data_IF_458384576483
#
_entry.id   IF_458384576483
#
_cell.length_a   1.000
_cell.length_b   1.000
_cell.length_c   1.000
_cell.angle_alpha   90.00
_cell.angle_beta   90.00
_cell.angle_gamma   90.00
#
_symmetry.space_group_name_H-M   'P 1'
#
loop_
_entity.id
_entity.type
_entity.pdbx_description
1 polymer ?
#
# COMPACT_ATOMS: atom_id res chain seq x y z
N UNK A 1 -2.95 -38.69 0.04
CA UNK A 1 -2.20 -37.87 0.16
C UNK A 1 -2.91 -37.29 1.52
N UNK A 2 -2.43 -37.40 3.16
CA UNK A 2 -3.12 -36.47 3.89
C UNK A 2 -3.00 -34.95 4.16
N UNK A 3 -3.87 -34.38 3.75
CA UNK A 3 -3.46 -32.73 4.14
C UNK A 3 -3.41 -32.34 4.88
N UNK A 4 -1.90 -32.32 5.41
CA UNK A 4 -1.45 -31.71 6.64
C UNK A 4 -1.19 -30.33 6.69
N UNK A 5 -1.77 -29.89 7.95
CA UNK A 5 -1.91 -28.08 7.93
C UNK A 5 0.05 -27.51 7.83
N UNK A 6 -0.17 -26.31 7.35
CA UNK A 6 1.55 -25.52 7.24
C UNK A 6 2.19 -25.63 8.68
N UNK A 7 3.30 -26.44 9.03
CA UNK A 7 3.73 -26.22 10.28
C UNK A 7 5.14 -26.51 9.92
N UNK A 8 5.55 -25.58 11.46
CA UNK A 8 7.91 -25.79 11.11
C UNK A 8 7.90 -26.03 13.02
N UNK A 9 7.43 -27.46 13.03
CA UNK A 9 7.26 -27.48 14.73
C UNK A 9 9.10 -27.70 14.97
N UNK A 10 9.77 -27.85 13.99
CA UNK A 10 11.89 -27.66 14.14
C UNK A 10 12.01 -26.63 14.52
N UNK A 11 11.27 -25.23 13.70
CA UNK A 11 11.40 -24.07 13.89
C UNK A 11 11.24 -23.58 14.90
N UNK A 12 9.55 -23.62 15.52
CA UNK A 12 9.01 -23.36 16.74
C UNK A 12 10.14 -24.13 18.12
N UNK A 13 10.64 -25.17 17.85
CA UNK A 13 11.35 -25.79 18.84
C UNK A 13 12.95 -25.01 19.58
N UNK A 14 13.62 -24.78 17.79
CA UNK A 14 15.50 -23.96 18.21
C UNK A 14 14.59 -22.41 18.57
N UNK A 15 13.59 -21.74 18.13
CA UNK A 15 13.28 -20.54 18.68
C UNK A 15 12.87 -20.67 20.12
N UNK A 16 11.68 -21.42 21.14
CA UNK A 16 11.52 -21.11 21.91
C UNK A 16 13.03 -21.62 22.87
N UNK A 17 14.00 -22.88 22.69
CA UNK A 17 14.76 -23.01 23.11
C UNK A 17 15.84 -22.02 22.95
N UNK A 18 16.41 -21.12 21.99
CA UNK A 18 16.99 -20.26 22.21
C UNK A 18 16.44 -18.95 22.96
N UNK A 19 15.27 -18.48 23.19
CA UNK A 19 14.90 -17.91 23.51
C UNK A 19 15.16 -18.37 25.31
N UNK A 20 14.63 -19.17 25.38
CA UNK A 20 15.43 -19.37 27.34
C UNK A 20 16.28 -19.53 27.05
N UNK A 21 17.02 -19.76 26.42
CA UNK A 21 18.92 -19.61 26.65
C UNK A 21 19.22 -18.06 26.55
N UNK A 22 19.21 -17.74 25.70
CA UNK A 22 19.63 -16.46 25.25
C UNK A 22 18.41 -15.13 25.68
N UNK A 23 18.41 -14.48 26.17
CA UNK A 23 16.89 -13.07 26.88
C UNK A 23 16.93 -12.37 25.49
N UNK A 24 18.47 -11.95 24.85
CA UNK A 24 18.30 -11.19 23.50
C UNK A 24 16.96 -11.43 22.86
N UNK A 25 17.36 -12.81 22.18
CA UNK A 25 16.48 -13.68 21.42
C UNK A 25 14.77 -13.46 21.75
N UNK A 26 14.28 -13.89 22.98
CA UNK A 26 13.28 -13.39 23.23
C UNK A 26 12.76 -11.96 23.50
N UNK A 27 13.44 -11.25 23.66
CA UNK A 27 13.28 -9.51 22.84
C UNK A 27 12.99 -9.69 21.44
N UNK A 28 14.14 -10.06 20.72
CA UNK A 28 13.79 -9.94 19.19
C UNK A 28 12.08 -10.43 18.29
N UNK A 29 12.33 -11.80 19.53
CA UNK A 29 11.20 -12.19 19.15
C UNK A 29 9.48 -11.36 19.36
N UNK A 30 9.63 -11.18 20.31
CA UNK A 30 8.65 -10.21 20.76
C UNK A 30 8.54 -8.97 20.02
N UNK A 31 9.56 -7.97 20.15
CA UNK A 31 9.68 -6.79 19.30
C UNK A 31 8.91 -7.10 17.72
N UNK A 32 9.74 -8.24 17.30
CA UNK A 32 9.09 -8.28 15.53
C UNK A 32 7.52 -8.40 15.95
N UNK A 33 6.73 -8.80 16.78
CA UNK A 33 5.60 -9.40 17.28
C UNK A 33 5.26 -10.26 16.66
N UNK A 34 5.64 -11.54 16.92
CA UNK A 34 5.10 -12.89 16.80
C UNK A 34 4.40 -12.77 18.31
N UNK A 35 2.80 -14.07 17.49
CA UNK A 35 2.04 -13.57 18.60
C UNK A 35 2.35 -15.35 19.00
N UNK A 36 1.81 -15.73 20.41
CA UNK A 36 1.29 -17.19 21.06
C UNK A 36 0.52 -17.88 19.61
N UNK A 37 -0.74 -17.75 19.45
CA UNK A 37 -1.24 -18.41 18.36
C UNK A 37 -0.55 -18.69 17.15
N UNK A 38 0.63 -17.57 16.87
CA UNK A 38 1.58 -18.69 15.49
C UNK A 38 2.05 -19.89 15.63
N UNK A 39 2.28 -20.25 16.80
CA UNK A 39 2.41 -21.61 17.11
C UNK A 39 1.91 -23.03 17.04
N UNK A 40 2.02 -23.60 16.01
CA UNK A 40 1.31 -24.69 15.83
C UNK A 40 1.28 -25.62 16.56
N UNK A 41 2.17 -26.01 17.37
CA UNK A 41 2.10 -27.03 18.66
C UNK A 41 1.55 -26.53 19.99
N UNK A 42 0.62 -26.85 20.86
CA UNK A 42 -0.31 -26.44 21.96
C UNK A 42 0.70 -26.15 23.08
N UNK A 43 1.68 -26.78 22.78
CA UNK A 43 2.59 -26.99 24.22
C UNK A 43 3.63 -25.81 24.15
N UNK A 44 4.17 -25.48 22.90
CA UNK A 44 4.98 -24.34 22.17
C UNK A 44 3.85 -23.23 22.88
N UNK A 45 2.68 -23.36 22.55
CA UNK A 45 1.78 -21.50 22.23
C UNK A 45 1.83 -21.38 23.69
N UNK A 46 1.72 -22.64 24.53
CA UNK A 46 1.86 -22.00 26.08
C UNK A 46 3.19 -21.51 26.88
N UNK A 47 4.30 -22.06 26.40
CA UNK A 47 5.32 -21.49 26.47
C UNK A 47 5.56 -20.28 25.97
N UNK A 48 5.05 -20.00 24.92
CA UNK A 48 5.28 -18.56 24.15
C UNK A 48 4.78 -17.72 25.05
N UNK A 49 3.84 -17.72 25.25
CA UNK A 49 2.72 -16.94 26.18
C UNK A 49 2.99 -16.50 27.24
N UNK A 50 3.62 -17.54 28.11
CA UNK A 50 4.47 -17.30 29.55
C UNK A 50 5.16 -16.52 29.56
N UNK A 51 6.30 -16.44 28.28
CA UNK A 51 7.10 -16.07 27.68
C UNK A 51 6.92 -14.37 28.04
N UNK A 52 5.68 -14.11 26.84
CA UNK A 52 4.82 -12.86 26.80
C UNK A 52 4.39 -12.03 28.02
N UNK A 53 4.24 -13.14 29.05
CA UNK A 53 3.71 -12.33 30.44
C UNK A 53 5.34 -12.30 30.99
N UNK A 54 5.83 -12.88 30.91
CA UNK A 54 7.06 -12.72 31.82
C UNK A 54 7.94 -11.49 31.36
N UNK A 55 7.77 -11.13 29.57
CA UNK A 55 8.43 -9.63 29.38
C UNK A 55 7.88 -8.16 29.72
N UNK A 56 6.63 -8.63 29.75
CA UNK A 56 5.68 -7.14 30.15
C UNK A 56 6.00 -7.21 31.43
N UNK A 57 5.99 -7.58 32.38
CA UNK A 57 6.20 -7.62 33.79
C UNK A 57 7.69 -7.24 33.90
N UNK A 58 8.50 -7.63 32.59
CA UNK A 58 9.99 -6.67 33.00
C UNK A 58 11.00 -8.19 33.69
N UNK A 59 10.24 -9.49 33.88
CA UNK A 59 11.11 -10.41 34.03
C UNK A 59 11.56 -11.01 33.38
N UNK A 60 13.38 -11.51 33.58
CA UNK A 60 14.06 -12.06 32.44
C UNK A 60 13.44 -13.71 32.43
N UNK A 61 13.26 -13.80 30.91
CA UNK A 61 12.62 -15.44 30.85
C UNK A 61 13.72 -16.09 30.26
N UNK A 62 13.95 -17.05 31.52
CA UNK A 62 15.08 -18.14 30.82
C UNK A 62 13.60 -19.72 31.64
N UNK A 63 14.33 -21.13 31.14
CA UNK A 63 13.41 -22.55 31.74
C UNK A 63 13.10 -22.57 33.25
N UNK A 64 13.64 -21.62 34.13
CA UNK A 64 13.15 -21.57 35.67
C UNK A 64 12.08 -21.04 35.65
N UNK A 65 11.83 -19.62 35.27
CA UNK A 65 11.09 -18.56 35.28
C UNK A 65 9.60 -18.53 34.63
N UNK A 66 10.00 -19.61 33.30
CA UNK A 66 8.56 -19.99 32.32
C UNK A 66 8.28 -20.87 32.75
N UNK A 67 9.10 -22.05 33.70
CA UNK A 67 8.46 -23.55 34.26
C UNK A 67 7.49 -22.60 35.56
N UNK A 68 8.24 -21.82 36.48
CA UNK A 68 7.68 -21.28 37.29
C UNK A 68 6.03 -20.80 37.27
N UNK A 69 6.49 -20.02 36.12
CA UNK A 69 4.76 -19.10 35.16
C UNK A 69 3.70 -20.12 34.86
N UNK A 70 4.26 -21.35 34.46
CA UNK A 70 3.68 -22.51 33.92
C UNK A 70 2.99 -22.86 35.01
N UNK A 71 3.89 -23.29 36.17
CA UNK A 71 3.31 -23.90 37.14
C UNK A 71 2.38 -23.05 38.03
N UNK A 72 2.33 -21.83 38.61
CA UNK A 72 1.33 -20.66 39.01
C UNK A 72 0.34 -21.55 38.31
N UNK A 73 0.02 -21.44 36.82
CA UNK A 73 -1.25 -21.26 36.43
C UNK A 73 -1.62 -22.32 36.25
N UNK A 74 -0.65 -23.39 36.43
CA UNK A 74 -1.86 -24.64 36.02
C UNK A 74 -1.44 -25.48 34.69
N UNK A 75 -0.69 -25.07 34.27
CA UNK A 75 -0.25 -25.13 32.79
C UNK A 75 0.84 -26.38 32.63
N UNK A 76 1.86 -25.89 33.21
CA UNK A 76 3.12 -26.64 33.39
C UNK A 76 3.02 -28.22 32.85
N UNK A 77 2.32 -29.33 33.41
CA UNK A 77 1.77 -30.81 32.75
C UNK A 77 1.21 -30.43 31.20
N UNK A 78 0.13 -29.55 30.80
CA UNK A 78 -0.17 -29.56 29.96
C UNK A 78 0.52 -29.12 29.07
N UNK A 79 1.88 -28.70 29.01
CA UNK A 79 3.20 -27.75 27.98
C UNK A 79 3.96 -29.33 28.19
N UNK A 80 4.22 -30.33 28.62
CA UNK A 80 5.06 -31.53 29.00
C UNK A 80 5.80 -31.60 29.82
N UNK A 81 5.02 -30.41 30.97
CA UNK A 81 6.16 -30.75 32.34
C UNK A 81 7.53 -29.92 31.76
N UNK A 82 8.73 -29.92 33.12
CA UNK A 82 9.87 -29.64 33.26
C UNK A 82 10.41 -30.20 32.21
N UNK A 83 10.92 -31.37 31.70
CA UNK A 83 10.88 -32.22 30.67
C UNK A 83 11.49 -31.39 29.19
N UNK A 84 10.36 -31.19 28.88
CA UNK A 84 9.87 -30.48 27.66
C UNK A 84 10.59 -29.51 27.57
N UNK A 85 10.57 -28.69 28.70
CA UNK A 85 11.36 -27.24 28.82
C UNK A 85 12.58 -27.36 28.66
N UNK A 86 13.32 -28.52 29.18
CA UNK A 86 14.79 -28.90 29.01
C UNK A 86 14.82 -29.43 27.42
N UNK A 87 14.24 -30.05 26.96
CA UNK A 87 14.18 -30.60 25.54
C UNK A 87 14.16 -29.89 24.42
N UNK A 88 13.56 -28.42 24.78
CA UNK A 88 13.48 -26.88 23.52
C UNK A 88 14.94 -26.60 23.78
N UNK A 89 15.43 -26.35 25.48
CA UNK A 89 16.76 -26.17 25.11
C UNK A 89 17.92 -26.72 24.52
N UNK A 90 17.58 -28.08 24.40
CA UNK A 90 18.95 -28.76 23.50
C UNK A 90 18.37 -28.77 21.87
N UNK A 91 17.73 -27.89 21.71
CA UNK A 91 17.22 -27.43 20.14
C UNK A 91 17.72 -26.13 20.33
N UNK A 92 18.11 -25.43 20.82
CA UNK A 92 18.62 -24.20 20.98
C UNK A 92 19.47 -23.56 19.85
N UNK A 93 19.92 -22.84 19.28
CA UNK A 93 20.72 -22.87 18.17
C UNK A 93 21.58 -21.11 18.34
N UNK A 94 22.45 -20.67 17.69
CA UNK A 94 22.45 -19.32 17.83
C UNK A 94 21.41 -18.40 17.87
N UNK A 95 21.62 -16.77 18.30
CA UNK A 95 20.72 -16.08 18.77
C UNK A 95 20.81 -15.31 17.10
N UNK A 96 21.56 -15.73 16.23
CA UNK A 96 21.28 -14.57 14.81
C UNK A 96 20.37 -14.93 14.51
N UNK A 97 19.78 -16.54 14.71
CA UNK A 97 19.07 -16.78 13.78
C UNK A 97 17.51 -17.03 14.17
N UNK A 98 17.56 -16.20 15.10
CA UNK A 98 16.19 -15.56 16.23
C UNK A 98 15.32 -15.36 14.77
N UNK A 99 15.40 -14.17 14.03
CA UNK A 99 14.73 -13.90 12.97
C UNK A 99 14.24 -14.96 11.86
N UNK A 100 15.68 -15.66 11.34
CA UNK A 100 14.98 -16.42 10.56
C UNK A 100 14.04 -17.42 10.57
N UNK A 101 13.83 -18.07 12.36
CA UNK A 101 12.72 -18.73 12.71
C UNK A 101 11.54 -17.93 12.92
N UNK A 102 11.38 -16.73 13.90
CA UNK A 102 10.31 -16.08 13.59
C UNK A 102 9.41 -15.70 12.26
N UNK A 103 10.39 -15.52 11.47
CA UNK A 103 9.96 -15.47 10.07
C UNK A 103 9.21 -16.67 9.33
N UNK A 104 9.94 -17.92 9.63
CA UNK A 104 9.30 -19.08 9.05
C UNK A 104 8.24 -19.38 9.59
N UNK A 105 8.10 -19.52 11.12
CA UNK A 105 6.84 -19.55 12.30
C UNK A 105 5.69 -18.52 11.46
N UNK A 106 5.68 -17.32 11.22
CA UNK A 106 4.91 -16.55 10.94
C UNK A 106 4.58 -17.07 9.39
N UNK A 107 5.24 -17.50 8.30
CA UNK A 107 4.85 -17.54 7.14
C UNK A 107 3.80 -18.75 6.79
N UNK A 108 4.18 -19.71 8.02
CA UNK A 108 3.50 -21.22 8.02
C UNK A 108 2.01 -20.50 8.88
N UNK A 109 2.12 -19.94 9.82
CA UNK A 109 0.58 -19.17 11.05
C UNK A 109 -0.12 -18.61 9.48
N UNK A 110 0.33 -17.59 8.29
CA UNK A 110 -0.43 -16.92 7.84
C UNK A 110 -0.56 -18.13 6.44
N UNK A 111 -0.17 -18.79 6.41
CA UNK A 111 -0.38 -20.12 5.55
C UNK A 111 -2.01 -20.74 5.96
N UNK A 112 -1.98 -21.00 7.07
CA UNK A 112 -2.72 -22.15 8.05
C UNK A 112 -3.95 -20.99 8.16
N UNK A 113 -3.46 -19.88 8.95
CA UNK A 113 -4.88 -18.31 8.94
C UNK A 113 -6.14 -18.42 7.21
N UNK A 114 -4.83 -18.16 6.42
CA UNK A 114 -5.54 -18.53 5.19
C UNK A 114 -6.23 -19.40 4.09
N UNK A 115 -5.96 -20.90 4.93
CA UNK A 115 -6.75 -22.47 4.90
C UNK A 115 -7.88 -21.93 5.55
N UNK A 116 -7.72 -21.52 6.90
CA UNK A 116 -8.96 -21.63 7.78
C UNK A 116 -9.76 -20.46 7.29
N UNK A 117 -9.47 -19.62 6.51
CA UNK A 117 -10.70 -18.37 6.16
C UNK A 117 -11.14 -18.67 4.64
N UNK A 118 -10.68 -19.38 3.68
CA UNK A 118 -10.25 -20.36 2.88
C UNK A 118 -11.62 -21.37 2.78
N UNK A 119 -11.66 -22.30 3.74
CA UNK A 119 -12.53 -23.15 4.23
C UNK A 119 -13.81 -22.77 5.03
N UNK A 120 -13.86 -21.59 5.72
CA UNK A 120 -14.94 -20.57 6.37
C UNK A 120 -15.43 -20.13 4.92
N UNK A 121 -15.15 -19.60 4.15
CA UNK A 121 -15.77 -19.15 3.24
C UNK A 121 -16.56 -20.66 2.11
N UNK A 122 -15.92 -21.04 2.12
CA UNK A 122 -16.01 -23.02 1.20
C UNK A 122 -17.86 -23.44 2.06
N UNK A 123 -17.31 -23.02 3.29
CA UNK A 123 -18.61 -23.58 4.61
C UNK A 123 -19.91 -22.91 3.98
N UNK A 124 -19.80 -21.30 3.97
CA UNK A 124 -20.82 -20.41 3.80
C UNK A 124 -20.92 -20.55 2.70
N UNK A 125 -20.45 -21.21 1.51
CA UNK A 125 -20.82 -21.15 -0.15
C UNK A 125 -21.63 -22.39 0.03
N UNK A 126 -21.57 -23.68 0.84
CA UNK A 126 -22.37 -24.84 0.56
C UNK A 126 -23.62 -24.65 1.53
N UNK A 127 -23.69 -23.41 2.27
CA UNK A 127 -24.74 -23.61 3.27
C UNK A 127 -26.30 -22.54 2.79
N UNK A 128 -25.62 -21.96 1.60
CA UNK A 128 -26.92 -21.54 0.82
C UNK A 128 -27.42 -19.93 0.94
N UNK A 129 -26.87 -19.02 1.01
CA UNK A 129 -27.02 -17.57 1.08
C UNK A 129 -27.73 -17.18 0.47
N UNK A 130 -28.65 -15.73 0.96
CA UNK A 130 -29.81 -15.50 0.29
C UNK A 130 -29.43 -14.08 -0.49
N UNK A 131 -28.00 -13.72 -0.56
CA UNK A 131 -27.81 -12.10 -1.26
C UNK A 131 -26.06 -13.11 -1.78
N UNK A 132 -26.00 -13.07 -3.28
CA UNK A 132 -24.84 -12.85 -3.28
C UNK A 132 -23.66 -11.84 -2.99
N UNK A 133 -24.18 -10.74 -3.12
CA UNK A 133 -23.15 -9.72 -2.81
C UNK A 133 -22.98 -9.33 -1.66
N UNK A 134 -23.52 -9.65 -0.47
CA UNK A 134 -23.07 -10.20 0.87
C UNK A 134 -21.91 -11.17 1.01
N UNK A 135 -22.39 -11.68 0.83
CA UNK A 135 -21.40 -13.27 0.67
C UNK A 135 -19.91 -12.99 -0.18
N UNK A 136 -20.07 -12.54 -1.52
CA UNK A 136 -19.07 -11.71 -2.12
C UNK A 136 -17.93 -10.87 -1.18
N UNK A 137 -18.61 -10.29 -0.56
CA UNK A 137 -17.94 -8.87 -0.35
C UNK A 137 -17.52 -9.42 1.13
N UNK A 138 -18.06 -10.32 2.13
CA UNK A 138 -17.49 -11.08 3.39
C UNK A 138 -16.67 -11.90 3.00
N UNK A 139 -16.52 -12.77 1.95
CA UNK A 139 -15.10 -13.90 1.32
C UNK A 139 -14.35 -12.65 1.42
N UNK A 140 -14.52 -11.39 0.42
CA UNK A 140 -13.61 -10.53 0.49
C UNK A 140 -12.58 -9.68 2.02
N UNK A 141 -13.15 -9.52 2.45
CA UNK A 141 -13.10 -8.80 3.63
C UNK A 141 -12.11 -10.56 4.54
N UNK A 142 -12.58 -11.53 4.47
CA UNK A 142 -12.21 -12.60 5.35
C UNK A 142 -10.83 -12.77 4.71
N UNK A 143 -10.37 -12.97 3.18
CA UNK A 143 -9.24 -13.22 2.85
C UNK A 143 -8.44 -11.90 2.78
N UNK A 144 -9.36 -10.81 2.92
CA UNK A 144 -8.03 -9.77 2.99
C UNK A 144 -7.84 -9.36 4.61
N UNK A 145 -8.43 -10.04 5.33
CA UNK A 145 -8.23 -9.77 6.60
C UNK A 145 -6.89 -10.35 7.26
N UNK A 146 -6.73 -11.63 6.78
CA UNK A 146 -5.42 -12.11 6.96
C UNK A 146 -4.50 -11.87 6.23
N UNK A 147 -4.27 -11.11 5.53
CA UNK A 147 -3.38 -10.33 4.63
C UNK A 147 -2.82 -8.72 5.81
N UNK A 148 -3.80 -8.40 6.59
CA UNK A 148 -4.15 -6.75 7.58
C UNK A 148 -2.96 -7.15 8.26
N UNK A 149 -3.06 -8.14 9.09
CA UNK A 149 -2.08 -8.16 10.19
C UNK A 149 -0.87 -8.01 10.60
N UNK A 150 -0.80 -7.02 9.50
CA UNK A 150 0.76 -6.07 9.37
C UNK A 150 0.26 -4.93 10.38
N UNK A 151 0.19 -4.78 11.73
CA UNK A 151 0.27 -3.39 12.78
C UNK A 151 -0.09 -2.30 12.22
N UNK A 152 -1.27 -2.42 11.61
CA UNK A 152 -2.24 -0.80 11.75
C UNK A 152 -2.57 -0.05 12.92
N UNK A 153 -2.25 0.62 13.57
CA UNK A 153 -2.63 1.44 14.93
C UNK A 153 -2.08 1.48 15.62
N UNK A 154 -1.29 0.88 16.51
CA UNK A 154 -0.47 1.48 17.44
C UNK A 154 0.62 2.62 17.46
N UNK A 155 0.19 3.53 18.74
CA UNK A 155 1.33 4.83 18.77
C UNK A 155 2.67 4.34 18.35
N UNK A 156 3.04 4.96 17.50
CA UNK A 156 4.90 4.79 17.71
C UNK A 156 5.37 5.38 18.48
N UNK A 157 6.57 5.21 18.73
CA UNK A 157 7.45 5.42 19.93
C UNK A 157 8.41 6.29 19.27
N UNK A 158 7.81 7.60 20.11
CA UNK A 158 8.88 8.74 19.15
C UNK A 158 10.50 8.66 19.17
N UNK A 159 11.40 7.54 19.61
CA UNK A 159 12.92 7.29 19.36
C UNK A 159 12.70 6.78 18.08
N UNK A 160 11.66 5.75 17.81
CA UNK A 160 11.61 5.22 16.52
C UNK A 160 11.24 5.95 15.26
N UNK A 161 10.55 7.01 15.35
CA UNK A 161 9.68 7.93 14.47
C UNK A 161 11.36 9.12 13.80
N UNK A 162 11.83 9.48 15.21
CA UNK A 162 12.93 9.98 15.23
C UNK A 162 14.29 9.54 14.22
N UNK A 163 14.29 8.43 14.51
CA UNK A 163 15.22 7.68 14.18
C UNK A 163 15.14 7.69 12.55
N UNK A 164 13.81 7.02 12.01
CA UNK A 164 12.98 6.94 10.65
C UNK A 164 14.01 8.48 10.23
N UNK A 165 13.26 9.66 10.34
CA UNK A 165 13.25 11.01 10.76
C UNK A 165 14.68 11.52 9.77
N UNK A 166 15.56 10.94 11.05
CA UNK A 166 17.32 11.43 11.05
C UNK A 166 18.12 10.29 9.36
N UNK A 167 17.52 9.45 10.01
CA UNK A 167 17.89 8.37 8.38
C UNK A 167 17.31 8.81 7.18
N UNK A 168 15.99 9.89 6.73
CA UNK A 168 15.65 10.00 5.79
C UNK A 168 16.48 11.64 5.42
N UNK A 169 16.57 12.25 6.27
CA UNK A 169 17.66 13.72 6.63
C UNK A 169 19.14 13.35 6.17
N UNK A 170 19.90 11.76 6.53
CA UNK A 170 21.16 11.82 6.17
C UNK A 170 20.93 11.29 4.98
N UNK A 171 20.06 10.39 4.44
CA UNK A 171 20.22 10.10 2.82
C UNK A 171 19.85 11.43 2.02
N UNK A 172 18.81 12.37 2.45
CA UNK A 172 18.57 13.88 1.43
C UNK A 172 20.20 14.31 1.51
N UNK A 173 21.30 14.28 2.52
CA UNK A 173 22.25 15.04 2.66
C UNK A 173 23.45 14.27 2.14
N UNK A 174 23.66 13.01 1.78
CA UNK A 174 24.18 12.10 0.80
C UNK A 174 24.22 12.52 -0.88
N UNK A 175 22.76 12.94 -1.17
CA UNK A 175 22.52 12.79 -2.17
C UNK A 175 22.76 14.46 -2.58
N UNK A 176 23.62 14.75 -3.74
CA UNK A 176 23.64 16.09 -4.31
C UNK A 176 22.25 16.40 -5.08
N UNK A 177 21.29 16.42 -5.04
CA UNK A 177 19.64 16.72 -5.29
C UNK A 177 19.04 17.33 -4.83
N UNK A 178 18.93 18.73 -5.01
CA UNK A 178 17.59 19.73 -4.18
C UNK A 178 16.77 18.74 -4.14
N UNK A 179 15.94 17.90 -5.44
CA UNK A 179 14.27 17.47 -5.19
C UNK A 179 14.86 16.34 -4.38
N UNK A 180 13.90 16.26 -3.62
CA UNK A 180 13.93 15.17 -2.18
C UNK A 180 12.51 13.64 -2.87
N UNK A 181 11.17 14.42 -3.49
CA UNK A 181 10.02 13.59 -4.12
C UNK A 181 10.80 13.12 -6.23
N UNK A 182 9.74 13.09 -6.49
CA UNK A 182 9.57 12.85 -8.20
C UNK A 182 9.50 13.83 -8.62
N UNK A 183 10.58 14.16 -9.46
CA UNK A 183 10.71 14.94 -9.97
C UNK A 183 9.35 15.26 -11.23
N UNK A 184 8.54 16.61 -11.34
CA UNK A 184 8.00 17.18 -12.58
C UNK A 184 7.97 17.30 -13.57
N UNK A 185 9.33 17.74 -14.06
CA UNK A 185 10.13 18.17 -15.17
C UNK A 185 9.50 19.73 -15.80
N UNK A 186 8.79 20.29 -14.33
CA UNK A 186 8.86 22.04 -14.19
C UNK A 186 9.70 22.77 -13.29
N UNK A 187 11.00 22.53 -13.66
CA UNK A 187 12.19 23.32 -12.86
C UNK A 187 11.29 24.12 -11.51
N UNK A 188 10.90 25.52 -11.56
CA UNK A 188 10.38 26.17 -11.48
C UNK A 188 9.24 25.42 -9.73
N UNK A 189 8.96 24.78 -10.56
CA UNK A 189 7.92 24.13 -9.60
C UNK A 189 8.61 22.98 -8.90
N UNK A 190 9.37 22.26 -9.19
CA UNK A 190 10.17 21.02 -8.62
C UNK A 190 11.23 22.07 -7.36
N UNK A 191 11.35 23.20 -7.38
CA UNK A 191 12.35 24.29 -6.81
C UNK A 191 11.36 24.09 -5.12
N UNK A 192 10.21 24.49 -5.74
CA UNK A 192 9.29 24.79 -5.03
C UNK A 192 8.50 24.00 -3.64
N UNK A 193 8.36 22.85 -4.68
CA UNK A 193 7.61 21.30 -4.90
C UNK A 193 8.40 20.81 -3.52
N UNK A 194 10.25 20.53 -4.26
CA UNK A 194 10.86 19.48 -4.04
C UNK A 194 10.80 18.30 -4.49
N UNK A 195 9.90 18.52 -5.78
CA UNK A 195 9.53 17.40 -6.44
C UNK A 195 7.92 16.45 -5.64
N UNK A 196 7.33 15.26 -5.87
CA UNK A 196 6.33 14.92 -5.94
C UNK A 196 6.57 14.16 -4.65
N UNK A 197 6.22 14.36 -3.68
CA UNK A 197 6.01 13.43 -2.51
C UNK A 197 5.25 11.97 -2.08
N UNK A 198 6.26 10.85 -1.44
CA UNK A 198 5.80 9.71 -1.76
C UNK A 198 4.73 9.93 -0.66
N UNK A 199 3.41 9.54 -0.42
CA UNK A 199 2.46 9.88 0.64
C UNK A 199 1.26 10.54 0.70
N UNK A 200 1.76 11.87 -0.23
CA UNK A 200 0.92 12.94 -0.71
C UNK A 200 -0.02 12.54 -1.55
N UNK A 201 -1.33 13.10 -1.30
CA UNK A 201 -2.49 13.25 -2.62
C UNK A 201 -2.26 14.98 -3.01
N UNK A 202 -2.30 15.19 -4.34
CA UNK A 202 -2.13 16.51 -4.66
C UNK A 202 -3.08 16.75 -5.96
N UNK A 203 -3.76 17.62 -5.34
CA UNK A 203 -4.98 18.48 -5.98
C UNK A 203 -4.53 19.00 -7.02
N UNK A 204 -4.88 18.95 -8.59
CA UNK A 204 -4.84 19.68 -9.45
C UNK A 204 -6.14 20.35 -9.92
N UNK A 205 -6.54 21.23 -9.82
CA UNK A 205 -7.83 21.68 -10.02
C UNK A 205 -7.80 23.08 -11.09
N UNK A 206 -8.37 22.98 -12.10
CA UNK A 206 -9.09 24.03 -13.15
C UNK A 206 -10.40 23.77 -13.26
N UNK A 207 -10.82 24.96 -14.39
CA UNK A 207 -11.59 24.80 -14.99
C UNK A 207 -11.78 24.80 -16.40
N UNK A 208 -12.97 23.68 -16.98
CA UNK A 208 -13.24 23.18 -18.41
C UNK A 208 -11.89 24.25 -19.11
N UNK A 209 -11.29 23.06 -20.54
CA UNK A 209 -10.59 24.17 -21.06
C UNK A 209 -9.52 24.64 -20.65
N UNK A 210 -9.02 25.06 -19.41
CA UNK A 210 -8.05 25.44 -18.71
C UNK A 210 -6.30 24.68 -18.86
N UNK A 211 -6.51 23.22 -19.87
CA UNK A 211 -5.69 22.41 -20.24
C UNK A 211 -5.37 21.46 -18.73
N UNK A 212 -6.40 21.42 -17.83
CA UNK A 212 -6.03 20.46 -17.11
C UNK A 212 -5.17 19.14 -17.14
N UNK A 213 -6.06 18.14 -18.03
CA UNK A 213 -5.23 17.02 -18.31
C UNK A 213 -3.66 17.29 -18.82
N UNK A 214 -3.95 18.24 -19.64
CA UNK A 214 -2.78 18.35 -20.33
C UNK A 214 -1.62 18.71 -19.83
N UNK A 215 -1.52 19.48 -18.80
CA UNK A 215 -0.48 19.67 -17.32
C UNK A 215 -0.39 18.25 -16.77
N UNK A 216 -1.53 17.69 -16.44
CA UNK A 216 -1.20 16.09 -16.15
C UNK A 216 -0.65 14.87 -16.32
N UNK A 217 -1.18 15.11 -17.76
CA UNK A 217 -0.09 13.77 -18.74
C UNK A 217 1.03 14.21 -18.97
N UNK A 218 1.69 16.06 -19.32
CA UNK A 218 2.97 16.12 -19.47
C UNK A 218 3.88 15.91 -17.57
N UNK A 219 3.40 15.93 -17.10
CA UNK A 219 3.37 15.56 -15.27
C UNK A 219 4.15 14.00 -15.77
N UNK A 220 3.23 13.69 -15.79
CA UNK A 220 2.92 11.89 -15.73
C UNK A 220 3.99 11.29 -16.63
N UNK A 221 4.06 11.93 -17.88
CA UNK A 221 4.94 11.36 -19.06
C UNK A 221 6.64 12.01 -18.78
N UNK A 222 6.50 13.20 -17.77
CA UNK A 222 8.28 13.45 -17.45
C UNK A 222 8.47 12.93 -16.08
N UNK A 223 7.39 12.48 -15.29
CA UNK A 223 8.10 11.24 -14.34
C UNK A 223 8.22 9.80 -14.95
N UNK A 224 7.85 9.42 -16.07
CA UNK A 224 8.01 7.95 -16.44
C UNK A 224 9.09 7.92 -17.58
N UNK A 225 9.46 8.83 -17.48
CA UNK A 225 10.96 9.18 -19.00
C UNK A 225 12.28 9.29 -17.83
N UNK A 226 12.05 10.01 -16.54
CA UNK A 226 13.42 10.06 -15.91
C UNK A 226 14.14 8.56 -15.62
N UNK A 227 15.27 8.79 -16.27
CA UNK A 227 15.98 7.64 -15.58
C UNK A 227 16.32 6.99 -14.34
N UNK A 228 16.02 7.51 -13.70
CA UNK A 228 15.80 6.96 -12.05
C UNK A 228 14.30 6.27 -11.81
N UNK A 229 13.35 6.90 -12.79
CA UNK A 229 11.83 6.66 -12.61
C UNK A 229 12.01 4.92 -13.25
N UNK A 230 12.57 4.81 -14.06
CA UNK A 230 12.40 3.60 -15.17
C UNK A 230 12.38 2.12 -14.31
N UNK A 231 12.05 2.00 -12.77
CA UNK A 231 11.87 0.99 -12.00
C UNK A 231 10.45 1.19 -11.46
N UNK A 232 9.23 1.78 -11.39
CA UNK A 232 8.27 1.98 -10.80
C UNK A 232 6.97 2.50 -12.18
N UNK A 233 6.08 1.70 -12.20
CA UNK A 233 5.04 2.16 -12.90
C UNK A 233 4.07 3.22 -12.45
N UNK A 234 3.23 3.92 -13.85
CA UNK A 234 2.37 5.16 -13.04
C UNK A 234 0.79 4.59 -14.21
N UNK A 235 0.32 4.54 -12.82
CA UNK A 235 -1.38 4.41 -13.44
C UNK A 235 -1.98 5.81 -13.77
N UNK A 236 -2.47 5.54 -14.72
CA UNK A 236 -3.36 6.73 -14.89
C UNK A 236 -4.72 6.33 -15.31
N UNK A 237 -5.93 6.57 -14.29
CA UNK A 237 -7.34 7.14 -14.33
C UNK A 237 -8.32 7.34 -14.95
N UNK A 238 -8.73 7.15 -16.33
CA UNK A 238 -9.08 8.60 -17.24
C UNK A 238 -10.63 8.09 -17.61
N UNK A 239 -11.28 8.70 -16.29
CA UNK A 239 -13.19 8.24 -16.43
C UNK A 239 -13.53 9.26 -17.39
N UNK A 240 -13.06 10.34 -17.72
CA UNK A 240 -13.75 11.30 -18.88
C UNK A 240 -13.24 11.15 -20.42
N UNK A 241 -11.72 10.76 -20.46
CA UNK A 241 -11.20 10.14 -21.92
C UNK A 241 -10.95 8.84 -21.99
N UNK A 242 -11.07 8.23 -23.32
CA UNK A 242 -10.77 7.14 -23.12
C UNK A 242 -9.21 6.88 -23.74
N UNK A 243 -8.90 5.60 -23.36
CA UNK A 243 -6.78 5.20 -23.61
C UNK A 243 -6.52 6.01 -24.91
N UNK A 244 -6.91 5.75 -25.81
CA UNK A 244 -6.30 6.26 -26.85
C UNK A 244 -6.54 7.45 -27.15
N UNK A 245 -7.45 8.90 -26.75
CA UNK A 245 -7.01 10.29 -26.60
C UNK A 245 -6.07 10.41 -26.07
N UNK A 246 -5.46 9.92 -25.19
CA UNK A 246 -4.47 10.35 -23.40
C UNK A 246 -3.21 9.79 -24.61
N UNK A 247 -3.12 8.80 -25.25
CA UNK A 247 -2.41 8.20 -26.12
C UNK A 247 -1.39 9.16 -27.01
N UNK A 248 -2.81 9.16 -28.02
CA UNK A 248 -2.41 10.37 -28.80
C UNK A 248 -1.99 11.44 -28.31
N UNK A 249 -3.09 12.47 -26.59
CA UNK A 249 -1.63 13.65 -26.64
C UNK A 249 -0.43 13.19 -26.06
N UNK A 250 -0.31 12.24 -25.57
CA UNK A 250 1.37 12.06 -25.20
C UNK A 250 2.10 11.92 -26.00
N UNK A 251 2.00 10.99 -27.36
CA UNK A 251 2.50 11.18 -29.04
C UNK A 251 2.70 12.37 -29.34
N UNK A 252 1.67 13.45 -29.36
CA UNK A 252 1.45 14.80 -29.98
C UNK A 252 2.76 16.11 -28.85
N UNK A 253 2.68 15.30 -27.21
CA UNK A 253 3.85 16.16 -26.33
C UNK A 253 4.83 16.12 -26.94
N UNK A 254 5.17 14.61 -26.88
CA UNK A 254 6.61 14.08 -26.73
C UNK A 254 7.26 14.52 -28.19
N UNK A 255 6.37 14.21 -29.39
CA UNK A 255 6.89 14.12 -30.46
C UNK A 255 6.93 15.69 -31.29
N UNK A 256 6.47 16.76 -30.81
CA UNK A 256 6.28 17.81 -31.07
C UNK A 256 5.20 18.35 -32.26
N UNK A 257 4.32 17.48 -32.13
CA UNK A 257 3.46 17.36 -33.76
C UNK A 257 2.43 17.82 -33.10
N UNK A 258 1.46 18.92 -34.25
CA UNK A 258 0.22 19.39 -33.27
C UNK A 258 -1.23 17.99 -33.65
N UNK A 259 -1.47 18.21 -33.03
CA UNK A 259 -2.56 17.12 -32.32
C UNK A 259 -3.83 16.45 -33.78
N UNK A 260 -3.90 17.48 -34.39
CA UNK A 260 -4.86 17.58 -35.73
C UNK A 260 -3.81 17.12 -36.81
N UNK A 261 -3.17 16.95 -37.31
CA UNK A 261 -2.15 16.16 -38.20
C UNK A 261 -1.99 14.90 -37.60
N UNK A 262 -2.08 14.40 -36.70
CA UNK A 262 -1.72 13.17 -36.07
C UNK A 262 -3.20 12.47 -36.29
N UNK A 263 -4.56 12.53 -36.05
CA UNK A 263 -6.00 13.03 -36.34
C UNK A 263 -5.98 12.29 -37.89
N UNK A 264 -5.51 13.46 -38.44
CA UNK A 264 -5.75 13.31 -39.62
C UNK A 264 -4.89 12.11 -40.35
N UNK A 265 -3.89 12.03 -40.20
CA UNK A 265 -2.05 11.26 -40.57
C UNK A 265 -1.77 11.96 -41.42
N UNK A 266 -2.01 13.32 -41.76
CA UNK A 266 -1.20 13.89 -42.56
C UNK A 266 -0.15 14.30 -42.15
N UNK A 267 0.93 13.27 -42.39
CA UNK A 267 2.39 14.02 -41.99
C UNK A 267 3.81 13.69 -43.27
N UNK A 268 4.19 14.61 -42.46
CA UNK A 268 5.60 14.25 -43.94
C UNK A 268 6.59 12.80 -42.78
N UNK A 269 7.55 12.76 -44.24
CA UNK A 269 8.30 11.36 -43.60
C UNK A 269 8.87 11.92 -42.16
N UNK A 270 9.36 13.16 -42.20
CA UNK A 270 10.58 13.52 -40.95
C UNK A 270 9.51 13.58 -40.16
N UNK A 271 7.80 13.75 -40.17
CA UNK A 271 7.25 13.77 -39.10
C UNK A 271 7.05 12.08 -38.60
N UNK A 272 6.70 11.64 -39.26
CA UNK A 272 6.57 9.73 -39.14
C UNK A 272 8.16 9.53 -38.31
N UNK A 273 9.14 10.12 -38.54
CA UNK A 273 10.54 9.81 -37.70
C UNK A 273 10.61 10.01 -36.68
N UNK A 274 9.99 11.29 -36.24
CA UNK A 274 9.40 11.81 -34.85
C UNK A 274 8.67 10.92 -34.18
N UNK A 275 7.56 10.72 -34.63
CA UNK A 275 6.55 9.71 -34.23
C UNK A 275 6.87 8.43 -33.85
N UNK A 276 8.21 7.83 -34.63
CA UNK A 276 8.61 6.60 -34.14
C UNK A 276 9.25 6.02 -33.31
N UNK A 277 10.21 7.93 -32.97
CA UNK A 277 11.16 7.98 -31.77
C UNK A 277 10.35 7.92 -30.52
N UNK A 278 9.14 8.72 -30.70
CA UNK A 278 8.39 9.01 -29.15
C UNK A 278 7.61 8.18 -29.10
N UNK A 279 7.28 6.94 -29.90
CA UNK A 279 6.24 5.84 -29.44
C UNK A 279 7.52 5.11 -29.21
N UNK A 280 8.11 4.65 -29.59
CA UNK A 280 9.30 4.00 -28.71
C UNK A 280 9.86 4.09 -27.23
N UNK A 281 9.77 5.41 -27.51
CA UNK A 281 10.25 5.80 -25.99
C UNK A 281 9.19 5.46 -25.34
N UNK A 282 8.12 6.13 -25.33
CA UNK A 282 6.54 5.70 -24.32
C UNK A 282 6.45 4.40 -24.20
N UNK A 283 6.78 3.15 -25.47
CA UNK A 283 6.40 1.65 -25.57
C UNK A 283 7.74 1.25 -24.25
N UNK A 284 8.68 1.69 -24.16
CA UNK A 284 9.49 1.27 -22.77
C UNK A 284 9.48 2.10 -22.09
N UNK A 285 8.13 2.99 -21.33
CA UNK A 285 8.23 4.03 -20.38
C UNK A 285 6.88 3.21 -19.73
N UNK A 286 7.18 2.93 -18.30
CA UNK A 286 5.76 2.02 -17.56
C UNK A 286 4.64 3.05 -17.30
N UNK A 287 3.87 3.17 -18.15
CA UNK A 287 2.51 4.30 -18.14
C UNK A 287 1.88 3.03 -18.65
N UNK A 288 0.75 3.12 -17.76
CA UNK A 288 -0.39 2.58 -17.21
C UNK A 288 -1.56 3.10 -17.41
N UNK A 289 -2.67 2.92 -18.67
CA UNK A 289 -4.06 3.92 -18.34
C UNK A 289 -5.31 2.57 -18.38
N UNK A 290 -5.97 3.08 -17.19
CA UNK A 290 -7.66 2.81 -17.25
C UNK A 290 -8.82 4.00 -17.44
N UNK A 291 -8.95 3.24 -18.16
CA UNK A 291 -10.15 4.03 -19.09
C UNK A 291 -11.52 3.57 -19.09
N UNK A 292 -12.14 2.79 -17.31
CA UNK A 292 -13.32 2.33 -17.16
C UNK A 292 -14.04 3.12 -16.64
N UNK A 293 -14.98 3.71 -17.24
CA UNK A 293 -16.39 4.64 -16.69
C UNK A 293 -17.03 4.15 -15.47
N UNK A 294 -17.12 4.70 -14.35
CA UNK A 294 -17.66 4.31 -13.58
C UNK A 294 -17.41 3.81 -12.30
N UNK A 295 -15.78 3.42 -12.17
CA UNK A 295 -14.99 2.76 -11.77
C UNK A 295 -15.15 3.35 -10.08
N UNK A 296 -15.06 2.46 -9.18
CA UNK A 296 -15.15 2.03 -7.60
C UNK A 296 -14.11 2.23 -6.99
N UNK A 297 -13.63 3.13 -5.76
CA UNK A 297 -12.45 3.54 -4.85
C UNK A 297 -11.53 1.92 -4.93
N UNK A 298 -12.38 0.75 -4.31
CA UNK A 298 -11.60 -0.39 -3.98
C UNK A 298 -10.80 -0.79 -5.24
N UNK A 299 -11.47 -0.92 -6.62
CA UNK A 299 -11.13 -1.22 -7.80
C UNK A 299 -10.31 -0.71 -8.39
N UNK A 300 -9.95 0.67 -7.83
CA UNK A 300 -8.51 1.58 -7.75
C UNK A 300 -7.49 0.98 -7.09
N UNK A 301 -8.04 0.52 -5.53
CA UNK A 301 -6.87 0.21 -4.59
C UNK A 301 -6.34 -1.16 -5.39
N UNK A 302 -7.17 -2.02 -5.58
CA UNK A 302 -6.75 -3.27 -6.37
C UNK A 302 -6.38 -3.34 -7.30
N UNK A 303 -6.20 -2.57 -8.50
CA UNK A 303 -5.46 -2.08 -9.58
C UNK A 303 -4.11 -1.79 -9.04
N UNK A 304 -4.28 -0.55 -8.26
CA UNK A 304 -3.26 -0.15 -7.66
C UNK A 304 -1.70 -0.73 -7.03
N UNK A 305 -2.38 -1.97 -6.01
CA UNK A 305 -1.47 -2.95 -5.42
C UNK A 305 -1.20 -3.83 -6.49
N UNK A 306 -1.85 -4.58 -7.25
CA UNK A 306 -1.58 -5.68 -8.54
C UNK A 306 -0.75 -4.86 -8.90
N UNK A 307 -0.44 -3.50 -9.75
CA UNK A 307 0.34 -2.97 -10.40
C UNK A 307 1.57 -2.16 -9.45
N UNK A 308 1.87 -2.17 -8.27
CA UNK A 308 3.17 -2.42 -7.11
C UNK A 308 3.44 -3.27 -7.37
N UNK A 309 3.03 -4.42 -7.10
CA UNK A 309 4.03 -5.95 -7.15
C UNK A 309 3.75 -6.26 -8.22
N UNK A 310 3.43 -6.47 -9.42
CA UNK A 310 4.17 -6.78 -10.49
C UNK A 310 5.40 -6.12 -11.32
N UNK A 311 5.21 -4.45 -10.87
CA UNK A 311 6.26 -3.76 -11.73
C UNK A 311 6.73 -2.16 -10.75
N UNK A 312 6.60 -2.49 -9.53
CA UNK A 312 6.52 -1.38 -8.67
C UNK A 312 5.54 -0.02 -8.67
N UNK A 313 4.95 0.87 -8.05
CA UNK A 313 4.71 2.34 -8.58
C UNK A 313 5.61 3.30 -7.70
N UNK A 314 5.32 4.29 -8.92
CA UNK A 314 5.77 5.06 -8.76
C UNK A 314 4.83 6.52 -8.54
N UNK A 315 3.76 6.87 -9.07
CA UNK A 315 2.44 7.70 -9.21
C UNK A 315 1.45 7.26 -9.88
N UNK A 316 -0.19 7.63 -8.77
CA UNK A 316 -1.50 7.63 -9.53
C UNK A 316 -1.89 8.90 -10.08
N UNK A 317 -2.36 8.56 -11.31
CA UNK A 317 -3.45 10.10 -11.63
C UNK A 317 -4.91 9.70 -11.55
N UNK A 318 -5.40 10.35 -11.46
CA UNK A 318 -6.75 10.52 -11.71
C UNK A 318 -7.46 11.61 -12.06
N UNK A 319 -8.15 11.23 -13.30
CA UNK A 319 -8.85 12.48 -14.23
C UNK A 319 -9.90 11.95 -14.16
N UNK A 320 -11.21 12.42 -13.63
CA UNK A 320 -10.76 13.20 -12.39
C UNK A 320 -11.88 13.22 -11.41
N UNK A 321 -11.96 13.26 -9.74
CA UNK A 321 -12.09 13.04 -8.95
C UNK A 321 -13.70 12.76 -8.83
N UNK A 322 -14.24 13.71 -9.56
CA UNK A 322 -16.01 13.87 -9.50
C UNK A 322 -16.71 13.00 -10.52
N UNK A 323 -15.95 11.99 -11.28
CA UNK A 323 -16.40 10.90 -11.80
C UNK A 323 -16.03 9.52 -11.39
N UNK A 324 -15.65 9.55 -9.94
CA UNK A 324 -15.26 8.12 -9.20
C UNK A 324 -17.02 7.98 -8.62
N UNK A 325 -17.07 7.01 -8.75
CA UNK A 325 -18.58 6.63 -8.30
C UNK A 325 -18.55 6.30 -6.64
N UNK A 326 -19.46 6.33 -5.79
CA UNK A 326 -19.12 5.93 -4.65
C UNK A 326 -20.26 5.36 -4.19
N UNK A 327 -20.38 4.79 -2.29
CA UNK A 327 -21.10 3.76 -1.98
C UNK A 327 -22.51 3.78 -2.32
N UNK A 328 -22.91 5.05 -2.60
CA UNK A 328 -24.14 5.70 -2.16
C UNK A 328 -25.17 5.90 -3.68
N UNK A 329 -24.58 6.03 -4.85
CA UNK A 329 -25.07 6.16 -5.72
C UNK A 329 -26.50 5.93 -5.85
N UNK A 330 -27.15 5.05 -5.21
CA UNK A 330 -28.53 4.23 -5.13
C UNK A 330 -29.58 5.16 -3.82
N UNK A 331 -29.50 6.05 -3.19
CA UNK A 331 -29.80 6.60 -2.62
C UNK A 331 -29.91 8.14 -2.24
N UNK A 332 -29.60 8.88 -3.29
CA UNK A 332 -29.77 10.77 -3.02
C UNK A 332 -29.06 10.88 -2.45
N UNK A 333 -27.63 10.37 -1.74
CA UNK A 333 -26.85 11.15 -0.97
C UNK A 333 -26.09 12.41 -1.67
N UNK A 334 -25.99 13.49 -0.83
CA UNK A 334 -25.00 14.62 -0.66
C UNK A 334 -23.69 14.54 -1.54
N UNK A 335 -23.74 14.50 -2.63
CA UNK A 335 -22.56 14.93 -3.19
C UNK A 335 -21.27 15.53 -2.89
N UNK A 336 -21.61 16.45 -1.95
CA UNK A 336 -20.09 16.74 -1.13
C UNK A 336 -19.91 15.70 -0.12
N UNK A 337 -20.81 15.25 0.33
CA UNK A 337 -20.00 14.27 1.61
C UNK A 337 -18.89 12.83 0.79
N UNK A 338 -19.97 12.28 -0.43
CA UNK A 338 -19.39 11.46 -1.31
C UNK A 338 -17.54 11.83 -1.99
N UNK A 339 -17.36 13.06 -2.42
CA UNK A 339 -16.28 13.54 -2.51
C UNK A 339 -15.85 14.12 -1.84
N UNK A 340 -15.54 14.02 -0.46
CA UNK A 340 -15.24 14.15 0.41
C UNK A 340 -14.52 12.78 0.98
N UNK A 341 -15.73 11.56 1.37
CA UNK A 341 -15.43 10.22 1.44
C UNK A 341 -14.03 9.55 0.29
N UNK A 342 -14.28 9.75 -0.76
CA UNK A 342 -13.45 9.56 -2.25
C UNK A 342 -12.29 10.63 -1.88
N UNK A 343 -12.18 11.24 -1.71
CA UNK A 343 -10.57 12.30 -0.75
C UNK A 343 -10.08 11.89 -0.03
N UNK A 344 -10.60 11.28 1.12
CA UNK A 344 -10.23 10.58 2.57
C UNK A 344 -9.31 9.50 1.81
N UNK A 345 -10.38 8.96 1.18
CA UNK A 345 -9.70 7.04 0.69
C UNK A 345 -8.41 7.45 -0.01
N UNK A 346 -8.40 8.36 -1.21
CA UNK A 346 -7.65 8.65 -2.24
C UNK A 346 -6.04 9.41 -1.46
N UNK A 347 -6.29 9.87 -0.25
CA UNK A 347 -5.62 10.34 0.92
C UNK A 347 -4.77 9.05 1.44
N UNK A 348 -6.02 7.89 1.99
CA UNK A 348 -5.04 6.62 2.29
C UNK A 348 -4.53 6.20 1.33
N UNK A 349 -5.29 6.08 -0.11
CA UNK A 349 -4.30 5.07 -1.43
C UNK A 349 -2.33 5.64 -0.97
N UNK A 350 -2.79 6.97 -0.81
CA UNK A 350 -1.29 7.57 -1.03
C UNK A 350 -0.51 7.20 -0.08
N UNK A 351 -0.90 7.06 0.83
CA UNK A 351 -0.18 6.69 2.25
C UNK A 351 0.19 5.45 2.56
N UNK A 352 -1.10 4.52 2.28
CA UNK A 352 -0.63 3.07 1.88
C UNK A 352 0.42 2.62 0.82
N UNK A 353 0.04 2.63 -0.14
CA UNK A 353 0.92 2.68 -1.18
C UNK A 353 2.40 3.38 -1.31
N UNK A 354 2.62 4.39 -0.72
CA UNK A 354 3.78 5.35 -0.47
C UNK A 354 3.91 6.14 -1.82
N UNK A 355 3.35 6.66 -2.55
CA UNK A 355 3.09 6.68 -3.99
C UNK A 355 1.98 8.47 -3.94
N UNK A 356 2.98 9.29 -4.32
CA UNK A 356 1.98 10.43 -5.20
C UNK A 356 0.80 10.21 -5.39
N UNK A 357 -0.05 10.90 -5.45
CA UNK A 357 -1.63 10.48 -5.93
C UNK A 357 -1.72 12.25 -6.25
N UNK A 358 -1.86 12.00 -7.67
CA UNK A 358 -2.29 13.28 -9.00
C UNK A 358 -3.77 13.53 -8.76
N UNK A 359 -4.45 14.11 -7.96
CA UNK A 359 -6.37 14.39 -8.41
C UNK A 359 -6.87 15.01 -9.09
N UNK A 360 -7.07 15.02 -10.23
CA UNK A 360 -7.75 16.57 -10.86
C UNK A 360 -8.92 16.47 -10.57
N UNK A 361 -9.43 18.19 -10.50
CA UNK A 361 -10.68 18.38 -9.65
C UNK A 361 -11.40 19.59 -10.71
N UNK A 362 -12.22 19.39 -10.53
CA UNK A 362 -13.09 20.72 -11.69
C UNK A 362 -13.06 21.94 -10.80
N UNK A 363 -13.01 23.41 -11.52
CA UNK A 363 -13.52 24.40 -10.12
C UNK A 363 -15.04 24.82 -10.54
N UNK A 364 -16.03 25.52 -9.47
CA UNK A 364 -16.95 25.61 -9.98
C UNK A 364 -17.20 26.77 -10.67
N UNK A 365 -18.49 27.35 -10.97
CA UNK A 365 -18.48 28.00 -12.04
C UNK A 365 -18.48 29.68 -11.65
N UNK A 366 -18.60 29.85 -10.19
CA UNK A 366 -18.42 31.09 -9.35
C UNK A 366 -17.24 31.81 -9.50
N UNK A 367 -15.79 31.07 -10.31
CA UNK A 367 -15.04 31.64 -10.25
C UNK A 367 -14.67 33.09 -11.53
N UNK A 368 -15.79 32.87 -12.51
CA UNK A 368 -16.09 33.03 -13.96
C UNK A 368 -16.46 34.37 -13.24
N UNK A 369 -17.63 34.64 -12.32
CA UNK A 369 -18.47 35.91 -11.98
C UNK A 369 -17.50 36.88 -10.97
N UNK A 370 -16.20 36.50 -11.04
CA UNK A 370 -15.45 37.66 -9.91
C UNK A 370 -14.85 38.67 -10.77
N UNK A 371 -14.65 39.80 -10.43
CA UNK A 371 -13.41 40.48 -11.05
C UNK A 371 -11.88 39.79 -11.11
N UNK A 372 -11.54 39.73 -10.25
CA UNK A 372 -10.41 38.24 -9.97
C UNK A 372 -10.68 37.21 -10.39
N UNK A 373 -10.41 36.68 -11.57
CA UNK A 373 -10.82 35.41 -12.14
C UNK A 373 -9.42 34.17 -11.83
N UNK A 374 -8.33 34.48 -10.99
CA UNK A 374 -7.71 33.75 -10.29
C UNK A 374 -8.09 32.72 -9.06
N UNK A 375 -8.28 31.23 -9.26
CA UNK A 375 -8.76 30.23 -8.70
C UNK A 375 -8.37 30.52 -6.88
N UNK A 376 -9.01 30.43 -6.40
CA UNK A 376 -8.83 30.57 -4.45
C UNK A 376 -9.66 29.14 -3.96
N UNK A 377 -8.98 28.59 -2.48
CA UNK A 377 -9.33 27.23 -2.72
C UNK A 377 -11.22 27.04 -2.02
N UNK A 378 -12.06 28.35 -1.47
CA UNK A 378 -13.03 28.30 -2.41
C UNK A 378 -13.78 27.64 -3.18
N UNK A 379 -13.51 27.70 -4.42
CA UNK A 379 -13.67 27.22 -5.59
C UNK A 379 -13.68 25.57 -5.75
N UNK A 380 -12.63 24.86 -5.19
CA UNK A 380 -12.99 23.35 -5.32
C UNK A 380 -14.43 23.38 -5.51
N UNK A 381 -14.84 22.75 -6.30
CA UNK A 381 -16.57 22.19 -6.05
C UNK A 381 -16.98 21.27 -5.51
N UNK A 382 -18.02 21.55 -4.24
CA UNK A 382 -18.48 20.46 -3.49
C UNK A 382 -17.77 19.89 -2.49
N UNK A 383 -16.62 20.32 -2.12
CA UNK A 383 -15.22 19.80 -1.84
C UNK A 383 -14.53 20.82 0.00
N UNK A 384 -15.15 21.34 0.65
CA UNK A 384 -14.76 22.08 1.67
C UNK A 384 -13.83 21.04 2.60
N UNK A 385 -13.74 19.06 2.44
CA UNK A 385 -13.46 18.11 2.58
C UNK A 385 -12.06 18.26 2.08
N UNK A 386 -11.85 18.77 0.78
CA UNK A 386 -10.74 18.45 -0.26
C UNK A 386 -9.74 19.36 0.29
N UNK A 387 -10.06 20.32 0.88
CA UNK A 387 -8.84 21.76 1.35
C UNK A 387 -8.67 20.94 2.47
N UNK A 388 -9.24 20.24 3.34
CA UNK A 388 -8.36 19.46 4.82
C UNK A 388 -7.78 18.02 4.55
#
# INVERSE_FOLDING_TARGET
MSRVLPSAPEAEASLLGTMLVYPSSSRTALEEGLEADDFFIEANRRIYHACEELYQEGTQIDSTTVATRLKDTDLLDKSGGMEYILNLMNAAVTSANTLTYVNLIRDKAMMRRMIEAAERVAEEGFSGQTDLNDYLDRSEKEILNVSRNRKAGEFKNPNDVLNEVLKTIRAAAENSSEITGLKTGFNDLDRITHGLQRGDMIVLAARPSMGKTAVALNLAMNVALIPQAQKGAIAIFSLEMGAEQLAMRLLSAKSHIQGDKLKTGRLTNEEWNRINEASSELKASNIYIDDMAGIKIPEIFSKCRRLQAEHGLNMVMIDYIQLISGPSDRTGGNRQQEVSDISRSLKALARELKVPVVALSQLSRSVEAREDKRPMLSDLRESGAIEQ
#
